data_IF_380670707749
#
_entry.id   IF_380670707749
#
_cell.length_a   1.000
_cell.length_b   1.000
_cell.length_c   1.000
_cell.angle_alpha   90.00
_cell.angle_beta   90.00
_cell.angle_gamma   90.00
#
_symmetry.space_group_name_H-M   'P 1'
#
loop_
_entity.id
_entity.type
_entity.pdbx_description
1 polymer ?
#
# COMPACT_ATOMS: atom_id res chain seq x y z
N UNK A 1 -4.91 8.98 13.13
CA UNK A 1 -5.73 9.19 12.27
C UNK A 1 -5.85 8.12 11.72
N UNK A 2 -7.60 7.59 11.36
CA UNK A 2 -7.65 6.50 10.56
C UNK A 2 -7.51 6.15 9.18
N UNK A 3 -7.27 5.15 8.71
CA UNK A 3 -7.19 4.62 7.25
C UNK A 3 -8.01 3.97 6.88
N UNK A 4 -8.72 3.75 5.72
CA UNK A 4 -9.57 2.66 5.27
C UNK A 4 -9.12 1.91 4.22
N UNK A 5 -8.41 0.67 4.37
CA UNK A 5 -7.94 -0.31 2.89
C UNK A 5 -9.03 -1.61 2.84
N UNK A 6 -9.46 -1.72 1.78
CA UNK A 6 -10.61 -2.03 1.72
C UNK A 6 -11.61 -2.21 2.42
N UNK A 7 -11.76 -3.17 2.86
CA UNK A 7 -13.27 -3.43 3.75
C UNK A 7 -12.60 -2.71 5.29
N UNK A 8 -11.08 -2.85 5.82
CA UNK A 8 -10.17 -2.82 7.30
C UNK A 8 -10.55 -1.62 7.15
N UNK A 9 -10.24 -0.92 8.58
CA UNK A 9 -10.03 0.79 8.87
C UNK A 9 -8.85 0.40 10.02
N UNK A 10 -7.69 0.75 9.77
CA UNK A 10 -6.48 0.71 10.78
C UNK A 10 -5.73 2.32 11.23
N UNK A 11 -5.67 1.99 12.49
CA UNK A 11 -5.20 3.70 13.07
C UNK A 11 -3.51 3.29 12.34
N UNK A 12 -3.33 4.24 12.09
CA UNK A 12 -2.21 5.14 10.79
C UNK A 12 -1.65 6.40 11.75
N UNK A 13 -0.39 5.92 12.06
CA UNK A 13 0.73 7.39 12.21
C UNK A 13 1.47 7.71 10.69
N UNK A 14 0.77 8.65 10.11
CA UNK A 14 1.48 9.29 8.72
C UNK A 14 2.14 10.46 9.44
N UNK A 15 3.00 10.85 8.35
CA UNK A 15 3.44 12.28 7.96
C UNK A 15 2.55 13.02 7.23
N UNK A 16 2.53 14.12 7.18
CA UNK A 16 1.94 14.66 5.94
C UNK A 16 2.59 15.81 5.30
N UNK A 17 2.99 15.88 4.50
CA UNK A 17 4.38 16.68 3.53
C UNK A 17 3.29 17.89 3.15
N UNK A 18 3.72 18.91 3.15
CA UNK A 18 3.37 20.11 2.25
C UNK A 18 3.84 20.27 0.45
N UNK A 19 3.15 19.77 -0.13
CA UNK A 19 3.46 19.43 -1.54
C UNK A 19 2.42 19.97 -2.42
N UNK A 20 2.76 20.38 -3.48
CA UNK A 20 1.66 20.67 -4.63
C UNK A 20 0.60 19.08 -4.85
N UNK A 21 -0.83 19.31 -4.91
CA UNK A 21 -1.73 18.35 -4.96
C UNK A 21 -1.53 17.21 -6.15
N UNK A 22 -0.57 16.28 -6.32
CA UNK A 22 -0.41 15.56 -7.28
C UNK A 22 -0.73 14.19 -7.35
N UNK A 23 -1.71 13.67 -8.12
CA UNK A 23 -2.58 12.51 -8.28
C UNK A 23 -1.14 11.27 -8.49
N UNK A 24 -0.07 11.78 -9.22
CA UNK A 24 0.98 10.89 -9.25
C UNK A 24 1.88 10.56 -8.14
N UNK A 25 1.87 11.42 -7.43
CA UNK A 25 2.67 11.19 -6.11
C UNK A 25 1.79 9.55 -5.16
N UNK A 26 3.16 9.07 -4.98
CA UNK A 26 2.57 7.47 -4.46
C UNK A 26 2.52 7.99 -3.03
N UNK A 27 1.65 6.93 -2.37
CA UNK A 27 1.60 7.09 -1.09
C UNK A 27 2.74 6.15 -0.18
N UNK A 28 3.30 6.38 0.60
CA UNK A 28 4.45 5.72 0.68
C UNK A 28 4.11 5.13 2.26
N UNK A 29 3.68 3.65 2.69
CA UNK A 29 3.28 3.08 3.38
C UNK A 29 4.50 2.68 4.25
N UNK A 30 4.98 3.40 5.32
CA UNK A 30 5.82 3.46 6.14
C UNK A 30 5.88 2.12 7.44
N UNK A 31 7.05 1.87 8.03
CA UNK A 31 7.30 0.46 8.85
C UNK A 31 6.01 0.67 10.12
N UNK A 32 5.67 1.69 10.55
CA UNK A 32 4.73 1.53 11.77
C UNK A 32 3.47 1.29 11.13
N UNK A 33 2.97 1.63 10.03
CA UNK A 33 1.57 1.04 9.80
C UNK A 33 2.06 -0.27 9.35
N UNK A 34 2.44 -0.70 8.58
CA UNK A 34 3.32 -2.28 7.98
C UNK A 34 3.51 -2.90 9.40
N UNK A 35 3.36 -2.73 10.45
CA UNK A 35 3.42 -3.59 11.67
C UNK A 35 2.04 -3.67 12.31
N UNK A 36 0.76 -2.25 12.55
CA UNK A 36 -0.33 -2.44 12.85
C UNK A 36 -1.04 -3.11 12.16
N UNK A 37 -1.08 -3.42 10.76
CA UNK A 37 -1.86 -4.14 9.56
C UNK A 37 -1.21 -5.70 9.16
N UNK A 38 -0.35 -5.49 9.97
CA UNK A 38 0.60 -7.19 10.18
C UNK A 38 0.93 -7.85 8.61
N UNK A 39 1.66 -6.61 7.80
CA UNK A 39 1.94 -6.66 6.52
C UNK A 39 2.91 -7.88 6.38
N UNK A 40 2.77 -8.28 5.59
CA UNK A 40 3.45 -9.39 4.31
C UNK A 40 3.72 -9.00 3.30
N UNK A 41 5.15 -8.96 3.08
CA UNK A 41 5.91 -8.89 1.48
C UNK A 41 6.75 -9.91 1.15
N UNK A 42 5.90 -10.71 0.27
CA UNK A 42 6.45 -11.74 -0.60
C UNK A 42 6.50 -11.00 -1.47
N UNK A 43 8.51 -11.33 -1.74
CA UNK A 43 9.05 -10.72 -3.25
C UNK A 43 9.11 -11.47 -4.18
N UNK A 44 9.05 -12.88 -4.03
CA UNK A 44 9.22 -13.69 -4.90
C UNK A 44 7.79 -13.77 -5.93
N UNK A 45 6.50 -13.57 -5.15
CA UNK A 45 5.30 -13.74 -5.84
C UNK A 45 4.76 -12.67 -6.01
N UNK A 46 5.87 -11.22 -5.75
CA UNK A 46 5.31 -9.97 -6.09
C UNK A 46 3.74 -9.79 -4.94
N UNK A 47 3.51 -10.38 -4.00
CA UNK A 47 2.39 -9.68 -3.17
C UNK A 47 2.77 -8.94 -2.12
N UNK A 48 1.56 -8.39 -1.58
CA UNK A 48 1.63 -7.86 -0.64
C UNK A 48 0.04 -7.68 0.15
N UNK A 49 0.51 -8.31 1.41
CA UNK A 49 -0.55 -8.70 1.75
C UNK A 49 -0.64 -7.79 3.66
N UNK A 50 -2.16 -7.78 3.75
CA UNK A 50 -2.37 -7.40 5.16
C UNK A 50 -3.12 -8.29 5.84
N UNK A 51 -2.76 -8.48 7.12
CA UNK A 51 -3.46 -9.35 7.94
C UNK A 51 -4.34 -8.61 9.18
N UNK A 52 -5.69 -9.35 9.14
CA UNK A 52 -6.91 -8.61 10.08
C UNK A 52 -7.14 -9.85 10.83
N UNK A 53 -7.07 -9.95 12.49
CA UNK A 53 -7.65 -11.18 12.83
C UNK A 53 -7.08 -12.16 12.22
N UNK A 54 -7.95 -13.13 11.46
CA UNK A 54 -8.04 -13.96 10.57
C UNK A 54 -8.47 -13.94 9.21
N UNK A 55 -8.40 -12.66 8.91
CA UNK A 55 -8.49 -12.20 6.89
C UNK A 55 -7.23 -11.69 6.71
N UNK A 56 -7.37 -12.42 5.47
CA UNK A 56 -5.99 -11.79 5.02
C UNK A 56 -6.47 -10.98 3.51
N UNK A 57 -6.10 -9.67 3.27
CA UNK A 57 -5.94 -9.15 2.16
C UNK A 57 -4.46 -9.37 1.31
N UNK A 58 -4.82 -9.73 -0.02
CA UNK A 58 -3.52 -9.76 -0.89
C UNK A 58 -3.96 -8.66 -2.03
N UNK A 59 -2.48 -7.94 -2.09
CA UNK A 59 -2.87 -6.90 -3.58
C UNK A 59 -1.37 -7.61 -4.34
N UNK A 60 -1.68 -7.61 -5.71
CA UNK A 60 -0.57 -7.80 -6.24
C UNK A 60 0.44 -6.44 -6.69
N UNK A 61 1.24 -6.48 -6.55
CA UNK A 61 2.56 -5.52 -6.25
C UNK A 61 2.69 -5.02 -7.71
N UNK A 62 2.53 -6.00 -8.89
CA UNK A 62 2.29 -5.48 -10.75
C UNK A 62 1.38 -5.06 -10.98
N UNK A 63 0.49 -5.57 -10.67
CA UNK A 63 -1.05 -4.54 -10.78
C UNK A 63 -1.01 -3.17 -10.62
N UNK A 64 -0.78 -3.34 -9.05
CA UNK A 64 -1.23 -2.26 -8.21
C UNK A 64 -0.05 -0.67 -8.38
N UNK A 65 1.01 -1.13 -9.41
CA UNK A 65 1.86 -0.31 -9.25
C UNK A 65 1.88 0.33 -11.05
N UNK A 66 1.06 -0.27 -11.77
CA UNK A 66 0.46 0.25 -12.89
C UNK A 66 0.31 1.16 -13.23
N UNK A 67 0.38 2.81 -14.16
CA UNK A 67 -0.07 4.22 -14.35
C UNK A 67 -0.59 3.46 -15.40
N UNK A 68 -1.45 4.38 -15.73
CA UNK A 68 -1.89 4.05 -17.11
C UNK A 68 -0.97 4.57 -18.10
N UNK A 69 0.34 5.29 -17.97
CA UNK A 69 1.21 5.38 -18.74
C UNK A 69 2.19 4.73 -18.95
N UNK A 70 2.24 3.41 -18.35
CA UNK A 70 3.67 2.54 -17.84
C UNK A 70 3.48 1.23 -18.68
N UNK A 71 2.24 1.37 -19.84
CA UNK A 71 2.40 0.85 -21.45
C UNK A 71 3.80 0.70 -22.12
N UNK A 72 4.48 -0.34 -21.64
CA UNK A 72 5.80 0.23 -21.99
C UNK A 72 6.94 0.23 -21.46
N UNK A 73 7.19 0.14 -20.19
CA UNK A 73 8.10 0.38 -18.92
C UNK A 73 8.39 -0.70 -18.92
N UNK A 74 9.75 -1.41 -19.10
CA UNK A 74 10.36 -2.35 -18.30
C UNK A 74 10.77 -1.70 -16.85
N UNK A 75 10.59 -2.52 -15.76
CA UNK A 75 11.12 -2.04 -14.99
C UNK A 75 12.16 -3.25 -14.49
#
# INVERSE_FOLDING_TARGET
>A
MLVKVNKFTFPADFVILDMEEDSNVPIILGRPFMKTAQAIIDVGDGEFKLKVQDEVITFNVFEATTHPNDKGACF
#
